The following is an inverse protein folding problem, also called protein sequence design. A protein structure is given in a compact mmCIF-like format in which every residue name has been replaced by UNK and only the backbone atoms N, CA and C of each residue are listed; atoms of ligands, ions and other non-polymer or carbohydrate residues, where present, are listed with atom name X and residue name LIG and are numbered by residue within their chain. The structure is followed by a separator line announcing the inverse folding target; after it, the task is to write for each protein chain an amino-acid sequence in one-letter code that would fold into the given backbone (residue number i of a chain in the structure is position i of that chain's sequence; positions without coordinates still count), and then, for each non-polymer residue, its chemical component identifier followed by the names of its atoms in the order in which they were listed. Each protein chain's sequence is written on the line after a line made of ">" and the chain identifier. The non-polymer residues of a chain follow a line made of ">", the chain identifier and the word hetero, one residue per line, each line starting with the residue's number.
data_IF_828546906591
#
_entry.id   IF_828546906591
#
_cell.length_a   1.000
_cell.length_b   1.000
_cell.length_c   1.000
_cell.angle_alpha   90.00
_cell.angle_beta   90.00
_cell.angle_gamma   90.00
#
_symmetry.space_group_name_H-M   'P 1'
#
loop_
_entity.id
_entity.type
_entity.pdbx_description
1 polymer ?
#
# COMPACT_ATOMS: atom_id res chain seq x y z
N UNK A 1 29.32 46.99 5.67
CA UNK A 1 29.52 45.94 4.48
C UNK A 1 29.35 44.64 5.67
N UNK A 2 29.52 44.24 6.30
CA UNK A 2 29.53 42.83 7.65
C UNK A 2 28.08 42.71 7.64
N UNK A 3 27.33 43.43 7.81
CA UNK A 3 26.03 42.89 8.88
C UNK A 3 25.06 42.53 7.61
N UNK A 4 24.97 42.77 6.34
CA UNK A 4 24.21 42.00 5.12
C UNK A 4 24.67 40.81 4.83
N UNK A 5 26.30 40.54 4.88
CA UNK A 5 26.54 38.96 5.01
C UNK A 5 25.97 38.06 6.52
N UNK A 6 26.15 39.05 7.11
CA UNK A 6 25.59 38.45 8.20
C UNK A 6 24.42 37.74 8.28
N UNK A 7 23.44 38.63 7.93
CA UNK A 7 22.32 37.79 7.14
C UNK A 7 21.37 37.18 6.51
N UNK A 8 22.41 37.40 5.73
CA UNK A 8 22.04 36.16 4.47
C UNK A 8 22.87 34.98 4.94
N UNK A 9 23.66 34.70 5.62
CA UNK A 9 24.27 33.69 6.23
C UNK A 9 23.18 32.92 7.40
N UNK A 10 22.46 33.96 8.28
CA UNK A 10 21.39 33.26 9.19
C UNK A 10 20.06 32.59 8.29
N UNK A 11 20.14 33.29 6.93
CA UNK A 11 18.52 33.22 6.67
C UNK A 11 19.09 31.81 5.49
N UNK A 12 20.10 31.58 4.98
CA UNK A 12 20.28 30.41 4.83
C UNK A 12 20.71 29.32 5.50
N UNK A 13 20.98 29.00 6.79
CA UNK A 13 20.83 28.29 7.87
C UNK A 13 18.76 28.31 8.21
N UNK A 14 18.34 29.38 8.38
CA UNK A 14 17.02 29.08 8.75
C UNK A 14 16.53 28.10 7.56
N UNK A 15 16.23 28.37 5.88
CA UNK A 15 16.40 27.22 5.45
C UNK A 15 16.36 26.16 5.05
N UNK A 16 17.65 25.94 5.45
CA UNK A 16 18.25 24.71 5.72
C UNK A 16 17.59 23.83 6.78
N UNK A 17 17.13 24.52 8.08
CA UNK A 17 16.42 24.09 8.99
C UNK A 17 15.14 23.57 9.26
N UNK A 18 14.48 24.26 8.38
CA UNK A 18 13.34 24.41 7.08
C UNK A 18 13.04 23.33 6.58
N UNK A 19 14.29 22.68 5.66
CA UNK A 19 13.97 21.62 4.93
C UNK A 19 14.15 20.55 5.61
N UNK A 20 15.22 20.50 6.72
CA UNK A 20 15.36 18.90 7.41
C UNK A 20 13.66 18.78 8.28
N UNK A 21 13.10 19.96 8.71
CA UNK A 21 11.99 19.85 9.72
C UNK A 21 10.98 19.47 8.72
N UNK A 22 10.75 19.96 7.15
CA UNK A 22 9.32 19.28 6.54
C UNK A 22 9.95 18.32 6.48
N UNK A 23 11.26 17.19 5.78
CA UNK A 23 11.32 15.81 5.89
C UNK A 23 11.17 14.78 7.12
N UNK A 24 11.73 15.82 8.48
CA UNK A 24 11.19 14.93 9.50
C UNK A 24 9.74 15.06 9.88
N UNK A 25 8.97 15.79 9.20
CA UNK A 25 7.54 15.90 8.81
C UNK A 25 6.98 14.61 8.54
N UNK A 26 7.71 14.50 7.22
CA UNK A 26 7.07 13.67 6.00
C UNK A 26 6.98 12.70 6.81
N UNK A 27 8.82 12.28 7.44
CA UNK A 27 8.56 10.53 7.86
C UNK A 27 7.74 10.31 8.56
N UNK A 28 7.46 11.01 10.06
CA UNK A 28 6.42 10.93 11.19
C UNK A 28 4.96 10.40 10.25
N UNK A 29 4.60 11.20 9.75
CA UNK A 29 3.53 11.12 8.69
C UNK A 29 3.48 9.67 8.23
N UNK A 30 4.12 9.57 7.16
CA UNK A 30 4.04 8.51 6.57
C UNK A 30 4.53 7.37 7.60
N UNK A 31 5.01 7.34 8.63
CA UNK A 31 5.19 5.98 9.95
C UNK A 31 3.60 6.43 10.56
N UNK A 32 2.71 7.45 10.63
CA UNK A 32 1.38 7.04 10.87
C UNK A 32 0.66 6.69 10.14
N UNK A 33 0.78 6.73 8.53
CA UNK A 33 -0.28 6.41 7.76
C UNK A 33 0.15 4.88 7.57
N UNK A 34 1.42 4.16 7.85
CA UNK A 34 1.32 2.56 7.66
C UNK A 34 0.77 2.21 8.67
N UNK A 35 0.35 2.66 10.30
CA UNK A 35 -0.38 2.25 11.44
C UNK A 35 -1.93 2.31 10.32
N UNK A 36 -2.45 3.23 10.43
CA UNK A 36 -3.77 3.83 9.34
C UNK A 36 -4.14 2.63 8.85
N UNK A 37 -3.26 2.33 7.54
CA UNK A 37 -3.11 1.49 5.99
C UNK A 37 -3.37 -0.15 7.20
N UNK A 38 -2.74 -0.16 7.58
CA UNK A 38 -2.74 -2.20 8.85
C UNK A 38 -3.89 -1.91 9.46
N UNK A 39 -4.55 -1.18 9.89
CA UNK A 39 -5.85 -1.31 10.65
C UNK A 39 -6.81 -1.56 9.58
N UNK A 40 -6.81 -0.59 8.42
CA UNK A 40 -7.75 -0.79 7.59
C UNK A 40 -7.59 -1.97 6.84
N UNK A 41 -7.13 -2.83 6.24
CA UNK A 41 -6.70 -3.48 5.69
C UNK A 41 -6.63 -4.83 6.86
N UNK A 42 -6.45 -5.18 7.52
CA UNK A 42 -6.61 -6.24 8.69
C UNK A 42 -8.24 -6.04 8.77
N UNK A 43 -8.61 -5.41 9.42
CA UNK A 43 -10.39 -4.88 9.49
C UNK A 43 -10.58 -5.41 8.33
N UNK A 44 -10.52 -5.32 7.35
CA UNK A 44 -10.95 -4.98 5.89
C UNK A 44 -11.03 -7.11 5.39
N UNK A 45 -9.92 -7.28 5.65
CA UNK A 45 -9.66 -8.86 5.67
C UNK A 45 -10.45 -10.10 6.26
N UNK A 46 -10.05 -9.53 7.78
CA UNK A 46 -10.79 -10.28 8.30
C UNK A 46 -12.71 -10.58 8.63
N UNK A 47 -13.09 -9.24 8.24
CA UNK A 47 -14.28 -9.20 7.98
C UNK A 47 -14.64 -10.31 6.78
N UNK A 48 -13.94 -10.28 5.63
CA UNK A 48 -14.18 -11.18 4.77
C UNK A 48 -14.13 -12.08 5.06
N UNK A 49 -13.02 -12.73 5.93
CA UNK A 49 -12.73 -13.62 6.27
C UNK A 49 -14.39 -14.94 7.15
N UNK A 50 -14.76 -14.06 7.90
CA UNK A 50 -15.57 -14.05 8.25
C UNK A 50 -16.95 -14.30 7.83
N UNK A 51 -17.52 -13.52 6.68
CA UNK A 51 -18.31 -13.51 5.72
C UNK A 51 -18.93 -14.90 4.35
N UNK A 52 -17.81 -14.87 4.36
CA UNK A 52 -17.01 -16.34 3.01
C UNK A 52 -16.69 -17.35 4.32
N UNK A 53 -16.39 -17.28 5.08
CA UNK A 53 -15.90 -18.36 5.59
C UNK A 53 -14.71 -19.18 5.82
N UNK A 54 -13.70 -18.46 4.96
CA UNK A 54 -12.87 -19.06 4.40
C UNK A 54 -11.53 -18.39 5.84
N UNK A 55 -11.38 -19.53 6.72
CA UNK A 55 -10.57 -18.94 7.94
C UNK A 55 -9.13 -18.80 7.90
N UNK A 56 -8.27 -19.71 6.44
CA UNK A 56 -7.12 -19.20 6.37
C UNK A 56 -7.01 -17.90 5.43
N UNK A 57 -7.72 -16.91 5.46
CA UNK A 57 -7.42 -14.98 4.98
C UNK A 57 -7.20 -14.75 6.13
N UNK A 58 -7.85 -15.30 7.42
CA UNK A 58 -6.92 -14.36 8.63
C UNK A 58 -5.77 -14.82 8.91
N UNK A 59 -4.96 -16.12 8.79
CA UNK A 59 -3.38 -16.20 8.54
C UNK A 59 -2.73 -15.15 7.29
N UNK A 60 -3.49 -15.07 6.38
CA UNK A 60 -2.53 -14.17 5.73
C UNK A 60 -2.80 -12.55 6.36
N UNK A 61 -3.26 -11.80 6.80
CA UNK A 61 -3.30 -11.11 7.50
C UNK A 61 -2.09 -10.47 8.66
N UNK A 62 -1.70 -11.73 8.50
CA UNK A 62 0.06 -11.80 10.00
C UNK A 62 0.62 -11.24 8.92
N UNK A 63 0.95 -11.53 8.13
CA UNK A 63 2.16 -11.19 6.77
C UNK A 63 1.70 -9.61 6.47
N UNK A 64 0.27 -9.36 6.37
CA UNK A 64 0.18 -7.74 6.23
C UNK A 64 0.51 -6.63 7.24
N UNK A 65 0.52 -7.41 8.59
CA UNK A 65 0.79 -6.42 9.51
C UNK A 65 2.02 -6.85 9.65
N UNK A 66 3.12 -7.74 9.39
CA UNK A 66 4.41 -7.95 9.65
C UNK A 66 5.14 -6.92 8.26
N UNK A 67 4.37 -6.91 7.43
CA UNK A 67 4.94 -5.92 6.35
C UNK A 67 4.89 -4.91 6.33
N UNK A 68 3.48 -4.33 7.43
CA UNK A 68 3.95 -3.20 7.39
C UNK A 68 4.13 -2.23 8.40
N UNK A 69 4.01 -3.56 9.98
CA UNK A 69 5.60 -3.11 10.54
C UNK A 69 6.78 -2.84 10.35
N UNK A 70 7.24 -3.75 9.14
CA UNK A 70 8.87 -3.60 8.80
C UNK A 70 8.51 -2.12 8.38
N UNK A 71 7.77 -1.32 7.35
CA UNK A 71 7.50 -0.06 6.89
C UNK A 71 7.61 0.94 7.79
N UNK A 72 6.96 0.53 8.48
CA UNK A 72 6.88 1.69 10.19
C UNK A 72 7.88 1.83 10.89
N UNK A 73 8.94 0.91 10.93
CA UNK A 73 10.21 0.74 11.15
C UNK A 73 11.27 1.49 10.57
N UNK A 74 10.76 1.35 9.36
CA UNK A 74 12.00 2.36 8.50
C UNK A 74 11.59 3.21 8.68
N UNK A 75 10.38 3.85 8.38
CA UNK A 75 10.16 5.61 8.35
C UNK A 75 10.38 6.02 10.01
N UNK A 76 10.39 5.50 10.79
CA UNK A 76 10.63 5.87 12.18
C UNK A 76 12.20 6.26 12.38
N UNK A 77 12.73 4.51 11.84
CA UNK A 77 14.67 4.60 11.85
C UNK A 77 15.08 6.20 10.85
N UNK A 78 14.21 6.42 9.92
CA UNK A 78 14.52 7.63 9.14
C UNK A 78 14.32 9.08 9.71
N UNK A 79 13.13 8.87 10.04
CA UNK A 79 12.86 9.97 11.17
C UNK A 79 13.89 10.56 12.19
N UNK A 80 14.34 9.70 12.76
CA UNK A 80 15.21 9.43 13.93
C UNK A 80 16.43 9.94 13.62
N UNK A 81 17.14 9.45 12.37
CA UNK A 81 18.03 10.19 11.43
C UNK A 81 18.44 11.26 11.15
N UNK A 82 16.87 11.85 11.03
CA UNK A 82 16.88 13.36 10.14
C UNK A 82 16.68 13.94 11.47
N UNK A 83 16.04 13.40 12.64
CA UNK A 83 16.51 14.42 13.83
C UNK A 83 17.79 14.87 14.64
N UNK A 84 18.67 13.64 14.33
CA UNK A 84 19.89 14.02 14.87
C UNK A 84 20.74 14.64 13.65
N UNK A 85 20.90 14.70 12.59
CA UNK A 85 20.94 15.83 11.47
C UNK A 85 20.21 17.00 11.96
N UNK A 86 19.05 17.31 12.40
CA UNK A 86 18.72 19.13 13.02
C UNK A 86 19.48 19.04 13.82
N UNK A 87 19.55 18.40 15.14
CA UNK A 87 19.95 18.85 16.39
C UNK A 87 21.73 19.00 15.63
N UNK A 88 22.39 18.57 14.53
CA UNK A 88 23.58 19.34 14.48
C UNK A 88 23.55 20.47 13.56
N UNK A 89 22.35 20.65 13.05
CA UNK A 89 22.18 21.94 11.95
C UNK A 89 22.29 22.64 13.26
N UNK A 90 21.03 22.89 14.24
CA UNK A 90 20.65 23.96 15.37
C UNK A 90 21.93 23.83 16.10
N UNK A 91 22.92 22.90 16.33
CA UNK A 91 23.89 23.15 17.29
C UNK A 91 24.04 22.54 18.65
N UNK A 92 23.12 21.86 18.75
CA UNK A 92 22.50 20.87 20.20
C UNK A 92 23.56 20.06 20.57
N UNK A 93 23.68 19.29 19.13
CA UNK A 93 24.31 17.96 18.89
C UNK A 93 24.10 16.99 19.57
N UNK A 94 24.51 15.51 19.67
CA UNK A 94 23.85 14.35 19.69
C UNK A 94 24.76 13.36 21.29
N UNK A 95 23.34 12.89 21.64
CA UNK A 95 24.59 11.98 22.71
C UNK A 95 25.01 12.29 23.83
N UNK A 96 24.97 13.79 24.33
CA UNK A 96 26.00 14.49 25.07
C UNK A 96 27.21 14.38 24.24
N UNK A 97 27.13 14.54 23.06
CA UNK A 97 28.62 14.98 22.10
C UNK A 97 28.27 16.68 21.22
N UNK A 98 29.58 17.25 21.08
CA UNK A 98 29.29 18.90 20.21
C UNK A 98 28.73 18.15 19.08
N UNK A 99 27.83 19.18 18.48
CA UNK A 99 27.56 19.14 17.66
C UNK A 99 28.47 19.11 16.35
N UNK A 100 27.83 18.10 14.97
CA UNK A 100 28.96 17.83 14.23
C UNK A 100 29.15 19.10 12.47
N UNK A 101 29.71 19.43 12.19
CA UNK A 101 29.99 20.61 11.19
C UNK A 101 29.04 19.75 10.28
N UNK A 102 28.23 20.40 9.72
CA UNK A 102 27.03 20.17 8.87
C UNK A 102 26.82 21.29 7.43
N UNK A 103 27.69 20.96 6.26
CA UNK A 103 27.43 21.78 5.14
C UNK A 103 26.23 22.03 4.97
N UNK A 104 26.05 23.42 4.52
CA UNK A 104 25.03 23.74 4.29
C UNK A 104 24.16 23.18 3.31
N UNK A 105 22.77 23.18 3.26
CA UNK A 105 21.70 22.29 2.81
C UNK A 105 22.21 20.39 2.44
N UNK A 106 23.45 20.31 3.51
CA UNK A 106 23.12 18.58 3.23
C UNK A 106 22.09 18.02 4.11
N UNK A 107 21.56 16.96 3.65
CA UNK A 107 20.87 16.34 3.94
C UNK A 107 20.93 14.59 4.12
N UNK A 108 22.62 14.53 4.08
CA UNK A 108 23.05 13.50 4.04
C UNK A 108 23.06 13.03 5.19
N UNK A 109 22.51 11.69 5.52
CA UNK A 109 22.07 10.60 7.28
C UNK A 109 23.26 9.44 7.43
N UNK A 110 23.99 9.24 6.18
CA UNK A 110 25.06 8.51 6.27
C UNK A 110 25.43 8.35 7.46
N UNK A 111 26.16 9.05 7.92
CA UNK A 111 26.89 9.06 8.99
C UNK A 111 26.55 9.26 11.10
N UNK A 112 24.47 9.05 10.60
CA UNK A 112 23.67 8.64 11.69
C UNK A 112 23.23 7.09 11.62
N UNK A 113 23.79 6.95 10.53
CA UNK A 113 23.60 5.27 10.14
C UNK A 113 23.52 4.17 11.22
N UNK A 114 24.84 3.64 11.73
CA UNK A 114 25.12 2.78 13.07
C UNK A 114 24.53 3.09 14.16
N UNK A 115 23.97 4.08 14.77
CA UNK A 115 23.17 4.94 15.76
C UNK A 115 22.11 4.39 15.95
N UNK A 116 21.01 4.15 15.27
CA UNK A 116 19.52 3.46 15.00
C UNK A 116 19.38 2.03 14.66
N UNK A 117 19.63 1.23 15.22
CA UNK A 117 19.33 -0.19 15.12
C UNK A 117 17.97 -0.95 14.91
N UNK A 118 17.74 -1.39 14.13
CA UNK A 118 16.69 -1.77 13.67
C UNK A 118 15.61 -2.41 15.22
N UNK A 119 16.38 -3.10 16.05
CA UNK A 119 15.65 -3.69 16.68
C UNK A 119 16.03 -2.64 18.15
N UNK A 120 16.52 -1.89 17.88
CA UNK A 120 15.86 -0.96 19.40
C UNK A 120 14.65 -0.19 18.75
N UNK A 121 14.67 0.17 17.24
CA UNK A 121 13.34 0.98 16.98
C UNK A 121 11.92 0.28 16.96
N UNK A 122 12.25 -1.27 16.58
CA UNK A 122 11.63 -2.34 17.04
C UNK A 122 10.54 -2.44 18.24
N UNK A 123 11.62 -1.86 19.27
CA UNK A 123 11.39 -2.12 20.70
C UNK A 123 10.64 -0.67 21.16
N UNK A 124 10.24 0.10 20.43
CA UNK A 124 9.78 1.93 20.76
C UNK A 124 8.70 1.19 21.35
N UNK A 125 8.48 1.73 22.05
CA UNK A 125 6.93 2.22 22.19
C UNK A 125 6.08 2.71 21.37
N UNK A 126 6.23 3.07 20.11
CA UNK A 126 5.17 3.84 19.36
C UNK A 126 4.68 1.99 18.27
N UNK A 127 5.71 1.51 18.61
CA UNK A 127 5.66 0.14 17.58
C UNK A 127 5.44 -0.51 18.30
N UNK A 128 6.60 -1.04 19.24
CA UNK A 128 6.18 -2.85 19.41
C UNK A 128 4.60 -3.06 19.66
N UNK A 129 4.19 -2.23 21.15
CA UNK A 129 3.26 -2.73 21.17
C UNK A 129 1.88 -2.74 20.59
N UNK A 130 1.86 -1.68 19.57
CA UNK A 130 0.95 -1.58 18.04
C UNK A 130 1.00 -3.21 17.88
N UNK A 131 2.19 -3.23 17.20
CA UNK A 131 2.45 -4.30 16.06
C UNK A 131 1.93 -5.63 16.71
N UNK A 132 2.41 -5.53 17.90
CA UNK A 132 2.66 -6.67 19.01
C UNK A 132 0.82 -7.06 19.15
N UNK A 133 0.24 -6.26 19.76
CA UNK A 133 -1.33 -6.34 19.79
C UNK A 133 -2.15 -6.63 18.65
N UNK A 134 -1.83 -6.20 17.64
CA UNK A 134 -2.20 -6.54 16.04
C UNK A 134 -2.12 -7.78 16.21
N UNK A 135 -0.88 -8.40 16.00
CA UNK A 135 -0.62 -9.73 15.47
C UNK A 135 -1.00 -10.86 16.87
N UNK A 136 -1.28 -10.31 17.87
CA UNK A 136 -2.02 -11.16 18.99
C UNK A 136 -3.48 -11.57 18.86
N UNK A 137 -4.32 -10.50 18.54
CA UNK A 137 -5.21 -10.10 18.15
C UNK A 137 -5.53 -10.83 17.09
N UNK A 138 -5.81 -10.63 16.17
CA UNK A 138 -5.17 -11.04 14.90
C UNK A 138 -5.47 -13.03 14.77
N UNK A 139 -3.85 -13.31 15.67
CA UNK A 139 -3.99 -14.47 15.85
C UNK A 139 -5.27 -15.66 16.59
N UNK A 140 -5.89 -14.71 17.52
CA UNK A 140 -6.92 -15.09 18.84
C UNK A 140 -7.96 -15.27 17.83
N UNK A 141 -8.58 -14.18 16.66
CA UNK A 141 -9.15 -14.24 15.23
C UNK A 141 -8.75 -15.11 14.77
N UNK A 142 -8.28 -15.76 14.24
CA UNK A 142 -7.03 -16.80 13.52
C UNK A 142 -8.10 -18.63 13.91
N UNK A 143 -7.44 -18.14 15.64
CA UNK A 143 -7.47 -19.67 16.30
C UNK A 143 -9.77 -19.37 16.15
N UNK A 144 -10.34 -18.88 16.52
CA UNK A 144 -11.36 -18.75 16.95
C UNK A 144 -12.22 -18.97 15.28
N UNK A 145 -11.81 -17.94 14.35
CA UNK A 145 -12.06 -18.50 13.12
C UNK A 145 -12.10 -20.09 12.77
N UNK A 146 -10.91 -20.48 12.87
CA UNK A 146 -10.68 -21.76 12.73
C UNK A 146 -11.38 -23.26 13.18
N UNK A 147 -11.82 -22.41 14.70
CA UNK A 147 -12.41 -22.94 15.74
C UNK A 147 -14.24 -23.36 14.94
N UNK A 148 -14.57 -22.26 14.84
CA UNK A 148 -16.02 -21.96 14.47
C UNK A 148 -16.18 -22.85 12.86
N UNK A 149 -15.08 -22.61 11.98
CA UNK A 149 -15.69 -23.02 10.62
C UNK A 149 -14.86 -24.85 10.59
N UNK A 150 -14.13 -25.02 11.81
CA UNK A 150 -12.98 -26.26 11.46
C UNK A 150 -14.10 -27.51 11.35
N UNK A 151 -15.12 -27.14 11.35
CA UNK A 151 -15.86 -28.73 11.63
C UNK A 151 -16.56 -28.71 9.79
N UNK A 152 -16.83 -27.45 9.42
CA UNK A 152 -16.88 -27.44 7.85
C UNK A 152 -15.81 -27.73 6.75
N UNK A 153 -15.21 -28.78 7.47
CA UNK A 153 -14.48 -28.92 6.26
C UNK A 153 -15.76 -29.07 4.83
N UNK A 154 -15.65 -27.75 3.83
CA UNK A 154 -16.31 -28.45 2.53
C UNK A 154 -16.22 -29.54 1.65
N UNK A 155 -16.66 -31.03 2.69
CA UNK A 155 -16.95 -31.82 2.24
C UNK A 155 -17.76 -31.76 0.81
N UNK A 156 -17.57 -31.77 -0.27
CA UNK A 156 -18.05 -31.44 -1.39
C UNK A 156 -18.66 -33.01 -1.35
N UNK A 157 -19.80 -32.85 -0.93
CA UNK A 157 -20.54 -34.14 -0.67
C UNK A 157 -21.03 -33.80 -2.41
N UNK A 158 -19.89 -34.78 -2.92
CA UNK A 158 -20.87 -35.24 -3.81
C UNK A 158 -21.93 -36.59 -4.09
N UNK A 159 -23.37 -36.00 -3.17
CA UNK A 159 -24.30 -36.31 -2.88
C UNK A 159 -24.65 -36.93 -3.70
N UNK A 160 -24.06 -38.36 -3.85
CA UNK A 160 -24.87 -39.34 -5.08
C UNK A 160 -26.12 -39.13 -4.55
N UNK A 161 -26.25 -39.60 -6.16
CA UNK A 161 -28.32 -38.75 -6.84
C UNK A 161 -29.32 -39.98 -6.64
N UNK A 162 -29.80 -39.71 -4.70
CA UNK A 162 -30.56 -40.30 -4.24
C UNK A 162 -31.19 -38.95 -3.40
N UNK A 163 -31.17 -38.03 -2.93
CA UNK A 163 -31.80 -37.07 -1.91
C UNK A 163 -31.83 -35.96 -2.85
N UNK A 164 -33.26 -35.47 -3.42
CA UNK A 164 -33.30 -34.47 -3.95
C UNK A 164 -33.63 -33.41 -3.41
N UNK A 165 -32.73 -32.18 -3.36
CA UNK A 165 -32.96 -31.15 -2.67
C UNK A 165 -31.12 -30.49 -3.47
N UNK A 166 -31.35 -29.25 -3.60
CA UNK A 166 -31.18 -28.53 -5.02
C UNK A 166 -29.61 -28.15 -5.17
N UNK A 167 -29.19 -29.02 -6.53
CA UNK A 167 -27.93 -28.26 -7.16
C UNK A 167 -28.30 -26.96 -7.88
N UNK A 168 -29.49 -26.88 -8.09
CA UNK A 168 -30.31 -25.68 -9.32
C UNK A 168 -29.84 -24.14 -8.62
N UNK A 169 -29.55 -24.21 -7.26
CA UNK A 169 -28.70 -22.42 -7.04
C UNK A 169 -27.54 -22.65 -7.42
N UNK A 170 -26.96 -23.33 -7.17
CA UNK A 170 -25.45 -22.91 -7.95
C UNK A 170 -24.83 -23.14 -9.27
N UNK A 171 -25.89 -23.59 -10.41
CA UNK A 171 -25.83 -23.70 -11.54
C UNK A 171 -26.57 -22.26 -12.07
N UNK A 172 -27.52 -21.88 -11.63
CA UNK A 172 -28.07 -20.56 -11.33
C UNK A 172 -27.12 -19.39 -11.83
N UNK A 173 -26.29 -19.11 -10.75
CA UNK A 173 -24.96 -18.60 -10.66
C UNK A 173 -23.92 -18.58 -11.91
N UNK A 174 -23.62 -19.93 -12.52
CA UNK A 174 -22.95 -20.10 -13.28
C UNK A 174 -23.54 -20.36 -14.74
N UNK A 175 -24.81 -20.46 -14.49
CA UNK A 175 -25.46 -20.04 -16.13
C UNK A 175 -25.25 -18.30 -15.81
N UNK A 176 -25.53 -17.45 -15.25
CA UNK A 176 -25.46 -16.14 -15.25
C UNK A 176 -24.27 -15.65 -15.62
N UNK A 177 -23.04 -15.94 -14.82
CA UNK A 177 -22.27 -15.84 -15.74
C UNK A 177 -21.22 -16.19 -16.51
N UNK A 178 -21.95 -17.51 -17.45
CA UNK A 178 -21.72 -17.52 -18.55
C UNK A 178 -22.74 -17.02 -19.75
N UNK A 179 -23.86 -16.45 -19.45
CA UNK A 179 -24.61 -15.63 -20.13
C UNK A 179 -24.03 -14.32 -20.14
N UNK A 180 -23.81 -13.79 -19.23
CA UNK A 180 -22.74 -12.70 -19.49
C UNK A 180 -21.51 -12.26 -20.26
N UNK A 181 -20.96 -13.93 -20.15
CA UNK A 181 -19.92 -14.05 -21.44
C UNK A 181 -20.03 -14.09 -22.10
N UNK A 182 -20.96 -14.73 -22.76
CA UNK A 182 -21.52 -14.95 -24.10
C UNK A 182 -21.89 -13.45 -24.92
N UNK A 183 -22.46 -12.80 -23.44
CA UNK A 183 -22.97 -11.35 -24.18
C UNK A 183 -21.80 -10.34 -24.67
N UNK A 184 -20.54 -10.46 -23.73
CA UNK A 184 -19.61 -9.91 -23.98
C UNK A 184 -18.90 -9.98 -25.36
N UNK A 185 -18.60 -11.50 -25.71
CA UNK A 185 -18.51 -11.84 -26.79
C UNK A 185 -18.65 -11.30 -27.94
N UNK A 186 -20.43 -11.37 -27.94
CA UNK A 186 -21.08 -10.87 -28.91
C UNK A 186 -21.13 -9.38 -29.05
N UNK A 187 -20.65 -8.66 -28.24
CA UNK A 187 -20.35 -7.03 -28.33
C UNK A 187 -18.96 -7.17 -28.74
N UNK A 188 -18.04 -7.63 -28.48
CA UNK A 188 -16.63 -7.47 -29.04
C UNK A 188 -16.97 -7.91 -30.49
N UNK A 189 -17.56 -9.01 -31.07
CA UNK A 189 -17.85 -9.25 -32.60
C UNK A 189 -18.54 -8.00 -33.15
N UNK A 190 -19.91 -7.38 -32.18
CA UNK A 190 -20.12 -6.46 -33.37
C UNK A 190 -19.35 -4.79 -33.07
N UNK A 191 -18.09 -4.82 -32.16
CA UNK A 191 -17.56 -3.64 -32.30
C UNK A 191 -16.53 -3.64 -33.57
N UNK A 192 -15.92 -5.33 -33.48
CA UNK A 192 -15.09 -5.70 -34.84
C UNK A 192 -15.70 -5.36 -36.01
N UNK A 193 -16.97 -5.77 -36.48
CA UNK A 193 -17.58 -5.30 -37.29
C UNK A 193 -18.20 -3.67 -37.73
N UNK A 194 -17.84 -3.23 -36.47
CA UNK A 194 -18.05 -1.85 -36.99
C UNK A 194 -16.69 -1.07 -37.35
N UNK A 195 -16.05 -1.57 -36.74
CA UNK A 195 -14.67 -1.10 -37.14
C UNK A 195 -14.26 -1.54 -38.36
N UNK A 196 -14.35 -2.66 -39.17
CA UNK A 196 -14.17 -3.06 -40.58
C UNK A 196 -15.27 -2.13 -41.16
N UNK A 197 -16.18 -1.99 -41.03
CA UNK A 197 -17.30 -0.93 -41.76
C UNK A 197 -16.68 0.86 -41.89
N UNK A 198 -16.14 1.34 -40.52
CA UNK A 198 -15.35 2.58 -40.98
C UNK A 198 -14.07 2.53 -41.81
N UNK A 199 -13.40 1.04 -41.90
CA UNK A 199 -12.14 1.18 -42.71
C UNK A 199 -12.53 1.28 -43.98
N UNK A 200 -14.13 0.58 -44.40
CA UNK A 200 -14.34 0.54 -45.73
C UNK A 200 -15.14 2.14 -45.87
N UNK A 201 -15.61 2.87 -45.32
CA UNK A 201 -16.14 3.82 -45.39
C UNK A 201 -14.69 5.13 -45.54
N UNK A 202 -13.59 4.82 -44.88
CA UNK A 202 -12.86 5.66 -44.77
C UNK A 202 -11.86 5.53 -46.43
N UNK A 203 -12.12 4.45 -46.76
CA UNK A 203 -11.15 3.58 -47.78
C UNK A 203 -12.30 4.05 -49.36
N UNK A 204 -13.46 4.24 -49.11
CA UNK A 204 -14.41 4.90 -50.15
C UNK A 204 -14.31 5.91 -50.42
N UNK A 205 -14.31 6.94 -49.05
CA UNK A 205 -14.04 8.45 -49.20
C UNK A 205 -12.64 8.91 -49.75
N UNK A 206 -11.64 8.06 -49.50
CA UNK A 206 -10.27 8.57 -50.16
C UNK A 206 -10.29 8.21 -51.83
N UNK A 207 -11.07 7.19 -51.96
CA UNK A 207 -11.01 6.84 -53.50
C UNK A 207 -11.92 7.71 -54.39
N UNK A 208 -13.05 8.22 -54.05
CA UNK A 208 -13.41 9.09 -54.54
C UNK A 208 -12.82 10.90 -54.56
N UNK A 209 -12.29 10.84 -53.28
CA UNK A 209 -11.81 12.39 -53.12
C UNK A 209 -10.52 12.42 -54.62
N UNK A 210 -9.60 11.28 -54.60
CA UNK A 210 -8.96 10.89 -55.85
C UNK A 210 -8.87 11.55 -57.07
N UNK A 211 -10.52 10.36 -57.63
CA UNK A 211 -11.19 10.38 -58.65
C UNK A 211 -11.52 12.25 -58.96
N UNK A 212 -12.18 12.37 -58.08
CA UNK A 212 -11.80 14.35 -58.15
C UNK A 212 -11.14 15.40 -58.35
N UNK A 213 -9.77 14.74 -57.99
CA UNK A 213 -8.37 15.62 -58.29
C UNK A 213 -7.70 15.46 -59.37
N UNK A 214 -8.55 14.24 -60.34
CA UNK A 214 -7.93 13.91 -61.62
C UNK A 214 -8.80 14.40 -63.10
N UNK A 215 -9.73 14.93 -62.91
CA UNK A 215 -10.44 16.05 -63.92
C UNK A 215 -9.64 17.28 -63.78
#
# INVERSE_FOLDING_TARGET
>A
MSDTTSLGEKEKKRQHIDIVEAIITRMSENSKQMKEWCIALVSGVVGISFTVNIPWLCTITILVIILFGYLDVFYLQLERRFRRLYNDVVEIGNDNQPPKVVSLYSTSIKDYKDKESFKEVLKSPSIGPFYGCMLVGTLILSVVSFCINGDDTQKIKVTNEKDGIPLEVKLKEFDSIKVNLDKIDSLILKIDELKRMDIQIVDTVKTKSLIKKGK
#
